data_IF_089437858945
#
_entry.id   IF_089437858945
#
_cell.length_a   1.000
_cell.length_b   1.000
_cell.length_c   1.000
_cell.angle_alpha   90.00
_cell.angle_beta   90.00
_cell.angle_gamma   90.00
#
_symmetry.space_group_name_H-M   'P 1'
#
loop_
_entity.id
_entity.type
_entity.pdbx_description
1 polymer ?
#
# COMPACT_ATOMS: atom_id res chain seq x y z
N UNK A 1 -7.71 25.95 0.38
CA UNK A 1 -6.96 23.95 -0.14
C UNK A 1 -6.56 23.93 1.44
N UNK A 2 -6.79 22.89 2.11
CA UNK A 2 -6.17 22.01 3.53
C UNK A 2 -5.00 21.50 3.09
N UNK A 3 -3.67 22.47 3.25
CA UNK A 3 -2.16 21.89 4.11
C UNK A 3 -2.53 20.85 4.57
N UNK A 4 -2.83 19.40 4.15
CA UNK A 4 -1.96 18.39 5.10
C UNK A 4 -0.74 18.61 5.75
N UNK A 5 -0.51 18.40 7.09
CA UNK A 5 0.93 18.26 7.83
C UNK A 5 1.94 17.02 7.36
N UNK A 6 2.85 18.01 7.10
CA UNK A 6 4.04 16.63 5.96
C UNK A 6 4.41 15.46 6.84
N UNK A 7 4.10 15.00 7.79
CA UNK A 7 4.05 13.40 8.16
C UNK A 7 2.86 12.63 7.71
N UNK A 8 1.70 13.16 7.49
CA UNK A 8 0.50 11.90 7.14
C UNK A 8 0.56 12.41 5.87
N UNK A 9 1.17 13.29 4.69
CA UNK A 9 1.70 13.25 3.60
C UNK A 9 2.65 12.25 3.43
N UNK A 10 3.56 12.54 3.92
CA UNK A 10 5.12 11.19 3.88
C UNK A 10 4.45 9.93 3.79
N UNK A 11 3.62 9.82 4.74
CA UNK A 11 2.78 8.03 5.22
C UNK A 11 2.20 8.05 4.08
N UNK A 12 0.83 8.95 3.74
CA UNK A 12 0.44 8.64 2.52
C UNK A 12 1.10 8.12 1.03
N UNK A 13 1.78 9.10 0.76
CA UNK A 13 2.21 9.17 -0.17
C UNK A 13 3.71 7.28 -0.09
N UNK A 14 4.50 7.38 0.56
CA UNK A 14 5.08 6.39 1.13
C UNK A 14 4.64 4.48 0.49
N UNK A 15 2.97 5.23 1.35
CA UNK A 15 2.17 4.13 1.73
C UNK A 15 1.52 4.04 0.07
N UNK A 16 1.55 4.65 -0.90
CA UNK A 16 0.82 4.26 -2.46
C UNK A 16 2.22 3.68 -3.28
N UNK A 17 2.84 4.22 -2.84
CA UNK A 17 4.46 3.67 -3.14
C UNK A 17 4.68 1.86 -3.23
N UNK A 18 4.93 1.83 -2.15
CA UNK A 18 5.21 0.26 -1.53
C UNK A 18 3.79 0.07 -2.01
N UNK A 19 2.63 -0.50 -1.91
CA UNK A 19 1.43 -0.81 -2.54
C UNK A 19 1.56 -0.98 -3.94
N UNK A 20 2.18 0.01 -5.14
CA UNK A 20 2.00 -0.05 -6.35
C UNK A 20 3.55 -1.05 -6.38
N UNK A 21 4.55 -0.85 -5.57
CA UNK A 21 5.84 -1.85 -5.98
C UNK A 21 5.45 -3.42 -5.50
N UNK A 22 4.66 -3.44 -4.22
CA UNK A 22 3.73 -4.94 -4.34
C UNK A 22 2.86 -5.89 -5.35
N UNK A 23 2.27 -4.55 -6.34
CA UNK A 23 1.04 -5.24 -7.58
C UNK A 23 1.67 -5.20 -8.78
N UNK A 24 3.49 -4.54 -9.01
CA UNK A 24 4.22 -4.61 -9.72
C UNK A 24 5.07 -6.12 -9.22
N UNK A 25 5.41 -6.70 -8.54
CA UNK A 25 5.63 -7.67 -7.86
C UNK A 25 5.16 -9.05 -7.88
N UNK A 26 3.85 -8.59 -8.05
CA UNK A 26 2.55 -9.60 -8.32
C UNK A 26 2.72 -9.67 -10.05
N UNK A 27 2.59 -8.74 -10.41
CA UNK A 27 2.55 -8.75 -12.41
C UNK A 27 3.68 -9.38 -12.98
N UNK A 28 5.09 -9.34 -12.24
CA UNK A 28 6.15 -9.55 -12.42
C UNK A 28 6.27 -11.20 -12.14
N UNK A 29 5.40 -11.62 -11.13
CA UNK A 29 5.84 -13.43 -10.84
C UNK A 29 4.75 -13.94 -11.53
N UNK A 30 3.41 -13.36 -12.04
CA UNK A 30 2.86 -13.77 -13.41
C UNK A 30 3.43 -13.87 -14.44
N UNK A 31 4.48 -12.93 -14.52
CA UNK A 31 4.88 -13.09 -15.61
C UNK A 31 6.52 -14.11 -15.92
N UNK A 32 6.69 -14.43 -14.54
CA UNK A 32 8.08 -15.46 -14.53
C UNK A 32 8.30 -16.65 -14.97
N UNK A 33 6.96 -17.35 -16.23
CA UNK A 33 6.74 -17.98 -15.99
C UNK A 33 6.96 -19.46 -15.23
N UNK A 34 6.88 -19.14 -14.19
CA UNK A 34 5.99 -20.22 -12.99
C UNK A 34 5.19 -21.30 -12.91
N UNK A 35 4.91 -22.49 -12.35
CA UNK A 35 3.75 -23.19 -12.22
C UNK A 35 2.73 -22.28 -11.91
N UNK A 36 1.49 -22.24 -12.40
CA UNK A 36 0.46 -21.31 -12.99
C UNK A 36 -0.36 -21.18 -11.17
N UNK A 37 0.06 -22.41 -10.58
CA UNK A 37 -0.58 -22.64 -9.30
C UNK A 37 0.23 -22.07 -8.28
N UNK A 38 1.90 -22.16 -8.34
CA UNK A 38 2.13 -21.08 -6.75
C UNK A 38 2.14 -19.68 -7.63
N UNK A 39 1.88 -19.40 -9.15
CA UNK A 39 2.53 -17.77 -9.74
C UNK A 39 1.00 -17.30 -8.71
N UNK A 40 -0.24 -18.32 -8.91
CA UNK A 40 -1.12 -17.25 -8.57
C UNK A 40 -1.55 -17.42 -7.13
N UNK A 41 -1.22 -18.38 -6.30
CA UNK A 41 -1.07 -18.42 -4.77
C UNK A 41 0.33 -17.47 -3.95
N UNK A 42 1.14 -16.56 -4.73
CA UNK A 42 1.90 -15.82 -4.61
C UNK A 42 1.46 -14.44 -4.94
N UNK A 43 0.73 -14.43 -6.04
CA UNK A 43 -0.14 -13.17 -6.88
C UNK A 43 -1.35 -13.16 -5.68
N UNK A 44 -1.76 -13.36 -5.20
CA UNK A 44 -2.90 -13.64 -4.41
C UNK A 44 -2.78 -12.82 -3.25
N UNK A 45 -1.82 -13.36 -2.57
CA UNK A 45 -0.93 -13.14 -1.62
C UNK A 45 -0.54 -11.66 -1.38
N UNK A 46 0.03 -11.25 -2.21
CA UNK A 46 0.56 -9.95 -2.65
C UNK A 46 -0.51 -8.75 -2.60
N UNK A 47 -1.42 -9.15 -3.66
CA UNK A 47 -2.49 -8.58 -3.23
C UNK A 47 -3.01 -8.11 -2.06
N UNK A 48 -2.92 -9.49 -1.64
CA UNK A 48 -3.82 -8.79 -0.02
C UNK A 48 -3.05 -8.18 0.57
N UNK A 49 -1.82 -8.37 0.92
CA UNK A 49 -0.55 -7.68 1.45
C UNK A 49 -0.92 -6.05 1.26
N UNK A 50 -0.87 -5.70 -0.61
CA UNK A 50 -1.44 -4.25 -1.03
C UNK A 50 -2.95 -4.30 -0.71
N UNK A 51 -3.72 -4.35 -0.17
CA UNK A 51 -4.90 -4.15 -0.26
C UNK A 51 -5.22 -3.59 1.24
N UNK A 52 -4.40 -4.60 2.39
CA UNK A 52 -4.28 -4.49 3.69
C UNK A 52 -3.47 -3.06 4.00
N UNK A 53 -1.76 -2.58 3.25
CA UNK A 53 -1.62 -1.44 3.19
C UNK A 53 -1.83 -0.75 2.82
N UNK A 54 -2.49 -0.20 1.60
CA UNK A 54 -3.48 1.07 0.99
C UNK A 54 -4.14 1.25 2.15
N UNK A 55 -4.97 0.65 2.80
CA UNK A 55 -6.22 0.68 3.77
C UNK A 55 -5.93 1.37 4.87
N UNK A 56 -4.14 0.34 5.35
CA UNK A 56 -3.32 1.24 6.41
C UNK A 56 -2.88 2.83 5.97
N UNK A 57 -2.48 2.89 5.20
CA UNK A 57 -2.08 4.26 4.34
C UNK A 57 -2.81 5.65 4.22
N UNK A 58 -4.22 4.77 3.79
CA UNK A 58 -4.86 5.83 3.95
C UNK A 58 -6.04 6.27 5.25
N UNK A 59 -6.07 5.54 5.89
CA UNK A 59 -6.46 5.84 7.29
C UNK A 59 -6.08 5.99 8.44
N UNK A 60 -4.44 5.42 8.31
CA UNK A 60 -3.34 5.69 9.06
C UNK A 60 -2.97 7.53 8.83
N UNK A 61 -2.59 7.99 8.20
CA UNK A 61 -2.66 9.41 8.03
C UNK A 61 -3.87 10.56 8.17
N UNK A 62 -4.85 9.71 8.21
CA UNK A 62 -5.84 10.79 8.58
C UNK A 62 -6.23 10.35 10.33
N UNK A 63 -5.54 8.96 10.75
CA UNK A 63 -6.21 8.94 11.90
C UNK A 63 -5.09 9.97 12.78
N UNK A 64 -3.77 10.25 12.45
CA UNK A 64 -2.37 10.83 12.67
C UNK A 64 -2.99 12.12 12.37
N UNK A 65 -3.58 13.19 11.62
CA UNK A 65 -3.72 14.36 11.41
C UNK A 65 -4.35 14.58 12.48
N UNK A 66 -6.02 13.84 13.36
CA UNK A 66 -6.95 13.87 14.20
C UNK A 66 -6.17 13.97 15.49
N UNK A 67 -5.17 13.18 15.49
CA UNK A 67 -4.02 13.51 16.93
C UNK A 67 -3.53 14.51 16.88
N UNK A 68 -2.93 15.02 15.51
CA UNK A 68 -2.19 16.14 15.43
C UNK A 68 -2.58 17.32 15.89
N UNK A 69 -4.06 17.49 15.09
CA UNK A 69 -4.90 18.36 15.98
C UNK A 69 -5.77 18.87 16.69
N UNK A 70 -5.35 17.81 17.31
CA UNK A 70 -5.87 18.00 19.12
C UNK A 70 -4.88 17.53 19.94
N UNK A 71 -3.44 17.67 19.86
CA UNK A 71 -2.72 18.05 20.16
C UNK A 71 -2.02 19.38 20.51
#
# INVERSE_FOLDING_TARGET
>A
MAQLHPLPYFLLTRGLVLTCALLLSAIVLLAAGEPHWLALWYARQLQSSAAVLLGTSLFGPLLLEDVLRNL
#
